data_IF_144493214909
#
_entry.id   IF_144493214909
#
_cell.length_a   1.000
_cell.length_b   1.000
_cell.length_c   1.000
_cell.angle_alpha   90.00
_cell.angle_beta   90.00
_cell.angle_gamma   90.00
#
_symmetry.space_group_name_H-M   'P 1'
#
loop_
_entity.id
_entity.type
_entity.pdbx_description
1 polymer ?
#
# COMPACT_ATOMS: atom_id res chain seq x y z
N UNK A 1 -30.37 -43.43 -44.03
CA UNK A 1 -30.94 -42.41 -43.40
C UNK A 1 -30.35 -41.27 -43.71
N UNK A 2 -29.22 -41.11 -43.19
CA UNK A 2 -28.57 -39.68 -43.53
C UNK A 2 -28.88 -38.49 -44.73
N UNK A 3 -28.90 -39.02 -45.70
CA UNK A 3 -28.67 -38.62 -47.25
C UNK A 3 -30.07 -38.35 -47.41
N UNK A 4 -31.12 -38.58 -46.61
CA UNK A 4 -32.59 -38.36 -47.56
C UNK A 4 -32.93 -36.86 -46.03
N UNK A 5 -32.81 -36.89 -44.83
CA UNK A 5 -32.56 -36.05 -44.18
C UNK A 5 -31.75 -34.69 -45.08
N UNK A 6 -30.27 -35.16 -45.52
CA UNK A 6 -29.76 -33.91 -46.21
C UNK A 6 -30.32 -33.65 -47.59
N UNK A 7 -31.33 -33.86 -48.02
CA UNK A 7 -31.91 -33.79 -49.23
C UNK A 7 -33.28 -32.94 -49.04
N UNK A 8 -33.68 -33.55 -47.33
CA UNK A 8 -34.95 -32.81 -46.86
C UNK A 8 -34.58 -31.29 -46.85
N UNK A 9 -33.16 -31.34 -45.97
CA UNK A 9 -32.82 -29.88 -45.40
C UNK A 9 -32.48 -29.15 -46.41
N UNK A 10 -31.44 -29.69 -47.63
CA UNK A 10 -31.43 -29.21 -48.51
C UNK A 10 -32.87 -28.32 -49.21
N UNK A 11 -33.73 -29.32 -49.33
CA UNK A 11 -34.73 -28.58 -50.18
C UNK A 11 -36.03 -27.44 -49.76
N UNK A 12 -35.93 -27.92 -48.22
CA UNK A 12 -36.05 -26.82 -47.39
C UNK A 12 -35.48 -25.53 -47.21
N UNK A 13 -33.94 -25.51 -47.19
CA UNK A 13 -33.11 -24.35 -47.22
C UNK A 13 -33.26 -23.19 -48.37
N UNK A 14 -33.22 -24.08 -49.75
CA UNK A 14 -33.88 -23.62 -51.18
C UNK A 14 -34.99 -22.68 -51.48
N UNK A 15 -36.39 -22.99 -50.87
CA UNK A 15 -37.30 -23.00 -50.43
C UNK A 15 -38.05 -22.15 -49.52
N UNK A 16 -36.79 -21.79 -48.91
CA UNK A 16 -37.18 -21.13 -47.41
C UNK A 16 -37.45 -19.05 -47.95
N UNK A 17 -38.55 -18.81 -47.33
CA UNK A 17 -38.74 -17.29 -47.69
C UNK A 17 -39.33 -17.00 -46.58
N UNK A 18 -38.69 -15.91 -45.73
CA UNK A 18 -38.83 -15.23 -44.36
C UNK A 18 -40.08 -14.08 -44.54
N UNK A 19 -40.08 -13.35 -46.25
CA UNK A 19 -40.79 -12.49 -46.46
C UNK A 19 -41.75 -12.94 -47.52
N UNK A 20 -42.01 -14.03 -47.09
CA UNK A 20 -43.96 -14.62 -47.99
C UNK A 20 -44.77 -13.84 -47.73
N UNK A 21 -45.39 -12.87 -48.46
CA UNK A 21 -46.13 -12.24 -48.27
C UNK A 21 -47.32 -12.85 -49.89
N UNK A 22 -48.63 -12.76 -49.69
CA UNK A 22 -49.75 -13.54 -50.42
C UNK A 22 -49.46 -12.47 -51.98
N UNK A 23 -48.70 -12.21 -52.10
CA UNK A 23 -48.06 -11.94 -53.68
C UNK A 23 -47.81 -13.03 -54.77
N UNK A 24 -49.36 -12.84 -55.83
CA UNK A 24 -49.46 -13.37 -57.13
C UNK A 24 -48.13 -13.83 -58.23
N UNK A 25 -47.27 -12.49 -57.88
CA UNK A 25 -45.89 -12.44 -58.96
C UNK A 25 -45.17 -13.61 -59.19
N UNK A 26 -44.61 -13.95 -59.72
CA UNK A 26 -43.13 -14.69 -60.21
C UNK A 26 -41.71 -13.85 -59.70
N UNK A 27 -41.59 -12.45 -60.15
CA UNK A 27 -40.93 -11.60 -59.94
C UNK A 27 -40.79 -11.24 -58.16
N UNK A 28 -42.05 -11.15 -57.87
CA UNK A 28 -41.93 -10.50 -56.35
C UNK A 28 -41.45 -11.85 -55.02
N UNK A 29 -41.47 -13.19 -56.08
CA UNK A 29 -41.15 -14.72 -55.11
C UNK A 29 -39.71 -14.29 -55.08
N UNK A 30 -39.25 -13.94 -56.10
CA UNK A 30 -37.60 -13.85 -56.19
C UNK A 30 -37.11 -12.58 -55.61
N UNK A 31 -37.86 -11.84 -55.53
CA UNK A 31 -37.29 -10.46 -54.85
C UNK A 31 -37.44 -11.31 -53.11
N UNK A 32 -38.10 -11.45 -52.54
CA UNK A 32 -38.75 -11.68 -51.24
C UNK A 32 -37.71 -13.00 -51.17
N UNK A 33 -37.58 -14.14 -51.64
CA UNK A 33 -36.02 -15.09 -51.54
C UNK A 33 -34.79 -14.31 -52.02
N UNK A 34 -34.23 -13.34 -52.33
CA UNK A 34 -33.11 -12.64 -52.39
C UNK A 34 -32.92 -11.86 -50.66
N UNK A 35 -34.25 -11.17 -50.50
CA UNK A 35 -34.47 -10.67 -49.43
C UNK A 35 -33.97 -11.28 -47.98
N UNK A 36 -34.89 -12.32 -48.18
CA UNK A 36 -34.90 -13.35 -46.90
C UNK A 36 -33.09 -14.39 -47.04
N UNK A 37 -32.21 -13.96 -47.92
CA UNK A 37 -30.97 -14.58 -48.06
C UNK A 37 -30.08 -13.49 -48.03
N UNK A 38 -29.87 -12.07 -48.12
CA UNK A 38 -29.65 -10.87 -47.33
C UNK A 38 -29.90 -11.13 -46.03
N UNK A 39 -31.01 -11.06 -45.82
CA UNK A 39 -31.56 -10.64 -44.26
C UNK A 39 -30.58 -12.16 -43.55
N UNK A 40 -30.79 -13.09 -43.79
CA UNK A 40 -30.01 -14.57 -43.17
C UNK A 40 -27.91 -14.09 -42.81
N UNK A 41 -27.93 -13.70 -44.65
CA UNK A 41 -26.42 -13.63 -44.52
C UNK A 41 -26.22 -12.36 -43.41
N UNK A 42 -26.89 -10.97 -43.59
CA UNK A 42 -26.24 -10.18 -42.28
C UNK A 42 -26.66 -10.85 -41.33
N UNK A 43 -27.73 -11.25 -40.67
CA UNK A 43 -27.92 -11.95 -39.08
C UNK A 43 -26.75 -13.05 -38.77
N UNK A 44 -26.20 -13.71 -39.97
CA UNK A 44 -25.15 -14.79 -39.22
C UNK A 44 -23.85 -13.76 -39.29
N UNK A 45 -23.72 -12.67 -40.37
CA UNK A 45 -22.32 -11.65 -39.85
C UNK A 45 -21.96 -11.30 -39.09
N UNK A 46 -23.87 -10.61 -38.37
CA UNK A 46 -23.93 -9.82 -36.91
C UNK A 46 -23.38 -10.94 -35.60
N UNK A 47 -23.94 -12.33 -36.10
CA UNK A 47 -23.80 -12.99 -34.64
C UNK A 47 -22.48 -13.69 -34.84
N UNK A 48 -21.68 -13.83 -36.07
CA UNK A 48 -20.45 -14.40 -35.90
C UNK A 48 -19.54 -12.32 -35.68
N UNK A 49 -19.47 -12.05 -35.89
CA UNK A 49 -19.13 -10.69 -34.77
C UNK A 49 -19.30 -10.17 -33.69
N UNK A 50 -20.52 -10.49 -33.12
CA UNK A 50 -20.97 -10.63 -32.20
C UNK A 50 -19.67 -11.49 -30.73
N UNK A 51 -19.89 -12.79 -31.42
CA UNK A 51 -19.20 -13.71 -30.74
C UNK A 51 -17.86 -13.63 -31.20
N UNK A 52 -17.18 -13.19 -32.10
CA UNK A 52 -15.87 -13.32 -31.73
C UNK A 52 -15.23 -12.04 -31.11
N UNK A 53 -16.08 -10.77 -30.80
CA UNK A 53 -15.81 -9.50 -30.05
C UNK A 53 -15.96 -9.96 -28.44
N UNK A 54 -16.88 -11.05 -28.09
CA UNK A 54 -17.17 -11.83 -26.87
C UNK A 54 -16.06 -12.84 -26.74
N UNK A 55 -15.61 -13.21 -27.58
CA UNK A 55 -14.65 -14.27 -27.04
C UNK A 55 -12.76 -13.72 -27.00
N UNK A 56 -13.27 -12.36 -27.93
CA UNK A 56 -11.50 -11.46 -27.73
C UNK A 56 -12.01 -10.60 -26.42
N UNK A 57 -13.04 -9.86 -25.75
CA UNK A 57 -12.74 -9.46 -24.89
C UNK A 57 -11.85 -9.88 -23.74
N UNK A 58 -10.76 -9.07 -23.25
CA UNK A 58 -10.22 -9.36 -21.66
C UNK A 58 -10.50 -9.24 -20.61
N UNK A 59 -10.67 -10.31 -19.85
CA UNK A 59 -11.15 -10.85 -18.45
C UNK A 59 -10.22 -10.16 -17.61
N UNK A 60 -10.13 -8.86 -16.72
CA UNK A 60 -9.20 -9.16 -15.73
C UNK A 60 -10.13 -10.02 -14.64
N UNK A 61 -9.06 -10.92 -14.23
CA UNK A 61 -9.08 -11.09 -12.55
C UNK A 61 -8.42 -11.13 -11.45
N UNK A 62 -9.20 -11.13 -10.56
CA UNK A 62 -8.84 -10.34 -9.14
C UNK A 62 -8.04 -11.68 -8.54
N UNK A 63 -6.99 -11.38 -8.02
CA UNK A 63 -6.35 -12.11 -7.27
C UNK A 63 -6.48 -11.51 -5.98
N UNK A 64 -7.13 -12.01 -4.57
CA UNK A 64 -6.72 -11.71 -3.64
C UNK A 64 -5.98 -12.32 -2.10
N UNK A 65 -4.94 -11.51 -1.93
CA UNK A 65 -4.25 -12.21 -1.13
C UNK A 65 -4.68 -11.42 0.67
N UNK A 66 -5.21 -12.42 1.68
CA UNK A 66 -5.43 -11.72 2.52
C UNK A 66 -4.08 -11.80 3.46
N UNK A 67 -4.00 -10.65 4.31
CA UNK A 67 -2.77 -10.30 5.39
C UNK A 67 -1.14 -10.62 4.59
N UNK A 68 -0.83 -10.43 3.84
CA UNK A 68 0.50 -10.66 3.33
C UNK A 68 1.65 -9.92 4.02
N UNK A 69 2.37 -11.03 3.81
CA UNK A 69 3.86 -10.32 4.46
C UNK A 69 4.70 -9.08 4.04
N UNK A 70 5.56 -8.73 5.50
CA UNK A 70 6.11 -7.49 4.41
C UNK A 70 6.71 -7.77 2.94
N UNK A 71 7.54 -8.83 2.99
CA UNK A 71 8.58 -9.04 2.01
C UNK A 71 7.48 -9.31 0.43
N UNK A 72 6.43 -10.01 0.73
CA UNK A 72 4.93 -10.39 -0.26
C UNK A 72 4.45 -9.16 -0.99
N UNK A 73 4.38 -7.94 0.07
CA UNK A 73 3.83 -7.05 -0.13
C UNK A 73 4.63 -5.96 -0.83
N UNK A 74 6.10 -6.06 -0.98
CA UNK A 74 6.76 -5.24 -1.41
C UNK A 74 7.19 -5.58 -2.39
N UNK A 75 7.12 -7.32 -2.44
CA UNK A 75 6.82 -7.98 -3.82
C UNK A 75 6.52 -7.76 -4.97
N UNK A 76 4.86 -7.66 -4.64
CA UNK A 76 3.74 -7.32 -5.25
C UNK A 76 4.13 -5.96 -5.44
N UNK A 77 4.10 -5.17 -4.93
CA UNK A 77 4.67 -3.43 -5.04
C UNK A 77 5.20 -3.29 -6.09
N UNK A 78 6.43 -3.60 -6.17
CA UNK A 78 7.58 -3.63 -7.52
C UNK A 78 7.06 -4.69 -8.90
N UNK A 79 6.06 -5.80 -8.64
CA UNK A 79 5.52 -6.34 -9.73
C UNK A 79 4.27 -5.55 -10.31
N UNK A 80 3.82 -5.03 -9.47
CA UNK A 80 1.86 -4.49 -10.09
C UNK A 80 1.96 -3.31 -9.53
N UNK A 81 2.79 -2.34 -9.43
CA UNK A 81 2.71 -0.88 -9.63
C UNK A 81 1.54 -0.18 -9.68
N UNK A 82 0.63 -0.37 -10.99
CA UNK A 82 0.01 0.54 -11.68
C UNK A 82 -1.47 -0.46 -11.13
N UNK A 83 -1.71 -1.84 -11.09
CA UNK A 83 -2.52 -2.72 -10.64
C UNK A 83 -3.02 -2.79 -9.18
N UNK A 84 -1.49 -2.94 -8.58
CA UNK A 84 -2.10 -3.23 -7.22
C UNK A 84 -3.07 -2.77 -5.95
N UNK A 85 -3.64 -3.18 -5.13
CA UNK A 85 -4.57 -2.24 -4.92
C UNK A 85 -4.88 -2.98 -3.03
N UNK A 86 -3.83 -2.12 -2.51
CA UNK A 86 -3.82 -2.80 -0.63
C UNK A 86 -4.89 -1.94 0.03
N UNK A 87 -5.75 -2.30 0.23
CA UNK A 87 -6.72 -1.06 0.75
C UNK A 87 -6.52 -1.57 2.71
N UNK A 88 -6.01 -0.76 3.38
CA UNK A 88 -5.30 -1.36 4.99
C UNK A 88 -7.48 -1.51 5.84
N UNK A 89 -6.95 -2.12 6.33
CA UNK A 89 -8.06 -3.25 7.32
C UNK A 89 -8.58 -1.65 8.40
N UNK A 90 -7.65 -1.32 8.74
CA UNK A 90 -7.45 0.24 9.64
C UNK A 90 -6.85 1.63 9.21
N UNK A 91 -7.45 2.41 9.21
CA UNK A 91 -7.30 3.60 8.60
C UNK A 91 -6.23 4.13 9.31
N UNK A 92 -5.76 3.90 10.48
CA UNK A 92 -4.71 4.00 11.80
C UNK A 92 -4.37 3.66 12.68
N UNK A 93 -2.85 3.94 12.75
CA UNK A 93 -1.97 2.26 13.36
C UNK A 93 -0.62 3.80 13.94
N UNK A 94 -0.70 3.37 15.27
CA UNK A 94 0.29 4.14 16.16
C UNK A 94 1.51 3.70 15.63
N UNK A 95 2.55 4.51 15.88
CA UNK A 95 4.22 4.31 15.32
C UNK A 95 4.37 3.55 16.45
N UNK A 96 4.11 3.49 17.54
CA UNK A 96 4.67 2.11 18.35
C UNK A 96 4.62 1.13 18.16
N UNK A 97 3.31 0.79 17.23
CA UNK A 97 3.30 -0.43 16.66
C UNK A 97 4.37 -1.12 16.06
N UNK A 98 5.01 -0.61 15.05
CA UNK A 98 5.87 -0.62 13.79
C UNK A 98 7.41 0.12 13.99
N UNK A 99 7.72 1.17 14.73
CA UNK A 99 8.59 1.75 14.77
C UNK A 99 9.23 1.26 16.06
N UNK A 100 10.53 1.13 15.79
CA UNK A 100 11.35 1.04 17.11
C UNK A 100 12.36 1.66 17.21
N UNK A 101 12.50 2.90 18.26
CA UNK A 101 13.82 3.86 18.24
C UNK A 101 14.88 3.58 19.83
N UNK A 102 15.55 3.77 19.54
CA UNK A 102 16.18 3.46 20.78
C UNK A 102 17.40 4.72 21.13
N UNK A 103 17.22 4.81 22.17
CA UNK A 103 17.96 6.38 22.28
C UNK A 103 19.07 5.98 23.15
N UNK A 104 20.09 6.43 22.44
CA UNK A 104 21.65 6.09 22.85
C UNK A 104 22.49 7.52 22.89
N UNK A 105 22.55 7.90 24.23
CA UNK A 105 23.01 8.94 25.12
C UNK A 105 24.74 9.36 25.07
N UNK A 106 25.33 10.13 24.98
CA UNK A 106 26.62 10.07 25.12
C UNK A 106 27.01 10.07 26.61
N UNK A 107 28.00 8.91 26.27
CA UNK A 107 28.85 8.18 27.59
C UNK A 107 28.89 8.70 28.84
N UNK A 108 28.99 10.38 28.52
CA UNK A 108 29.77 11.43 29.99
C UNK A 108 28.05 10.94 31.00
N UNK A 109 26.65 10.82 30.28
CA UNK A 109 25.64 10.74 30.82
C UNK A 109 25.26 9.60 31.48
N UNK A 110 26.50 8.57 31.59
CA UNK A 110 26.14 7.11 32.47
C UNK A 110 27.99 6.96 33.03
N UNK A 111 28.85 8.27 33.41
CA UNK A 111 30.05 8.12 34.24
C UNK A 111 29.38 8.63 35.34
N UNK A 112 30.47 8.08 35.94
CA UNK A 112 30.68 8.64 37.80
C UNK A 112 30.83 10.01 38.04
N UNK A 113 30.97 10.64 37.33
CA UNK A 113 31.19 12.17 37.11
C UNK A 113 30.33 12.91 37.02
N UNK A 114 29.23 12.60 37.21
CA UNK A 114 27.82 13.32 37.04
C UNK A 114 27.13 12.57 38.29
N UNK A 115 27.67 11.73 38.92
CA UNK A 115 27.21 11.49 40.35
C UNK A 115 27.09 11.97 41.37
N UNK A 116 25.73 12.53 41.84
CA UNK A 116 25.95 13.60 43.06
C UNK A 116 26.70 12.99 44.14
N UNK A 117 26.82 11.75 44.58
CA UNK A 117 27.96 11.58 45.40
C UNK A 117 29.44 11.80 45.03
N UNK A 118 30.31 11.55 43.50
CA UNK A 118 31.24 12.34 43.42
C UNK A 118 31.41 13.52 43.01
N UNK A 119 30.44 14.47 42.52
CA UNK A 119 30.46 15.65 43.15
C UNK A 119 30.81 16.17 44.66
N UNK A 120 30.05 15.29 45.33
CA UNK A 120 29.67 16.11 46.74
C UNK A 120 31.43 15.53 47.61
N UNK A 121 31.75 14.40 47.17
CA UNK A 121 33.38 14.12 47.58
C UNK A 121 34.18 15.11 46.80
N UNK A 122 34.20 16.40 45.93
CA UNK A 122 35.18 17.16 45.80
C UNK A 122 35.08 18.22 47.32
N UNK A 123 33.71 18.87 47.52
CA UNK A 123 33.24 19.44 48.64
C UNK A 123 33.72 18.88 49.69
N UNK A 124 33.77 18.04 49.92
CA UNK A 124 33.60 17.03 51.77
C UNK A 124 35.39 16.87 51.85
N UNK A 125 36.42 16.98 50.88
CA UNK A 125 37.54 16.62 51.45
C UNK A 125 38.54 17.32 51.72
N UNK A 126 37.70 18.38 51.82
CA UNK A 126 38.74 19.64 52.65
C UNK A 126 37.86 20.69 53.84
N UNK A 127 38.41 20.91 54.88
CA UNK A 127 37.61 22.16 55.43
C UNK A 127 37.65 23.37 54.70
N UNK A 128 36.72 23.60 53.81
CA UNK A 128 36.86 24.75 53.00
C UNK A 128 37.05 25.87 53.65
N UNK A 129 37.13 26.43 55.01
CA UNK A 129 37.38 27.58 55.74
C UNK A 129 38.66 28.37 55.14
N UNK A 130 39.68 27.98 53.98
CA UNK A 130 40.64 28.23 53.60
C UNK A 130 40.76 28.13 52.50
N UNK A 131 39.70 27.75 51.50
CA UNK A 131 39.93 27.74 49.93
C UNK A 131 40.10 28.40 49.30
N UNK A 132 41.08 28.86 48.56
CA UNK A 132 41.68 30.06 47.85
C UNK A 132 40.47 30.00 46.44
N UNK A 133 39.64 31.42 46.16
CA UNK A 133 39.25 31.74 45.08
C UNK A 133 39.41 30.57 44.05
N UNK A 134 40.71 30.13 43.83
CA UNK A 134 41.57 29.75 42.54
C UNK A 134 41.37 27.93 43.15
N UNK A 135 40.64 27.72 43.44
CA UNK A 135 40.39 26.18 43.79
C UNK A 135 39.96 25.76 42.59
N UNK A 136 40.58 24.58 41.62
CA UNK A 136 40.28 24.58 40.69
C UNK A 136 38.91 22.78 40.98
N UNK A 137 38.85 22.58 42.30
CA UNK A 137 37.76 21.50 42.68
C UNK A 137 36.53 22.34 42.48
N UNK A 138 36.50 23.72 43.11
CA UNK A 138 34.97 24.42 43.16
C UNK A 138 34.41 24.36 41.31
N UNK A 139 35.73 24.97 40.47
CA UNK A 139 35.07 25.22 39.22
C UNK A 139 34.74 23.70 38.42
N UNK A 140 35.38 22.52 39.28
CA UNK A 140 35.20 21.37 38.44
C UNK A 140 34.09 20.77 39.07
N UNK A 141 33.62 20.55 39.97
CA UNK A 141 32.14 20.62 40.53
C UNK A 141 30.98 21.29 40.08
N UNK A 142 30.89 22.17 39.95
CA UNK A 142 29.89 23.26 38.98
C UNK A 142 29.96 22.84 38.26
N UNK A 143 30.88 22.41 37.00
CA UNK A 143 31.35 22.03 35.45
C UNK A 143 30.61 20.62 35.47
N UNK A 144 30.74 19.69 36.46
CA UNK A 144 29.76 18.67 36.76
C UNK A 144 28.62 18.48 36.60
N UNK A 145 28.49 19.63 37.86
CA UNK A 145 27.15 19.77 38.24
C UNK A 145 25.85 20.56 37.02
N UNK A 146 26.75 21.15 35.75
CA UNK A 146 26.02 21.56 35.00
C UNK A 146 25.84 20.21 33.68
N UNK A 147 26.95 19.59 33.86
CA UNK A 147 26.81 18.13 32.72
C UNK A 147 25.71 17.64 33.39
N UNK A 148 25.76 17.12 34.43
CA UNK A 148 24.43 16.38 35.03
C UNK A 148 22.79 16.82 35.24
N UNK A 149 22.83 18.43 35.40
CA UNK A 149 21.67 18.29 34.73
C UNK A 149 21.30 18.72 33.40
N UNK A 150 22.72 19.13 32.50
CA UNK A 150 22.20 19.21 30.91
C UNK A 150 21.48 17.55 30.71
N UNK A 151 22.51 16.32 30.97
CA UNK A 151 22.36 15.27 30.51
C UNK A 151 20.57 14.69 31.43
N UNK A 152 20.05 15.37 32.24
CA UNK A 152 19.08 14.98 33.01
C UNK A 152 18.09 15.45 31.87
N UNK A 153 18.24 16.88 31.69
CA UNK A 153 17.24 17.71 30.66
C UNK A 153 16.81 17.17 29.44
N UNK A 154 17.80 16.56 29.02
CA UNK A 154 18.13 15.68 27.51
C UNK A 154 17.57 14.93 27.19
N UNK A 155 17.74 14.03 28.11
CA UNK A 155 17.22 12.50 28.98
C UNK A 155 15.29 12.70 28.85
N UNK A 156 15.31 13.73 29.47
CA UNK A 156 13.74 13.90 29.70
C UNK A 156 13.39 13.98 28.42
N UNK A 157 13.59 15.21 28.44
CA UNK A 157 13.53 15.79 26.66
C UNK A 157 13.30 14.73 25.47
N UNK A 158 14.18 13.42 25.37
CA UNK A 158 14.41 12.72 24.55
C UNK A 158 13.22 11.61 24.80
N UNK A 159 12.90 11.19 25.91
CA UNK A 159 11.75 10.32 27.04
C UNK A 159 10.46 11.23 26.53
N UNK A 160 10.09 12.13 26.33
CA UNK A 160 8.44 12.88 26.43
C UNK A 160 8.98 12.96 24.79
N UNK A 161 9.66 13.31 24.05
CA UNK A 161 9.70 13.33 22.70
C UNK A 161 9.31 12.07 22.08
N UNK A 162 9.64 11.10 22.46
CA UNK A 162 9.80 9.77 22.19
C UNK A 162 8.20 8.96 22.81
N UNK A 163 7.53 9.55 23.71
CA UNK A 163 6.60 9.08 24.23
C UNK A 163 5.32 9.87 23.22
N UNK A 164 5.60 11.40 23.26
CA UNK A 164 4.96 11.54 22.18
C UNK A 164 4.41 11.39 20.22
N UNK A 165 5.81 10.80 20.34
CA UNK A 165 5.88 10.07 18.72
C UNK A 165 5.21 8.86 18.54
N UNK A 166 5.15 8.39 19.70
CA UNK A 166 4.35 6.48 20.22
C UNK A 166 3.42 6.61 20.32
N UNK A 167 2.52 8.24 20.49
CA UNK A 167 0.97 8.26 20.56
C UNK A 167 1.08 8.91 19.60
N UNK A 168 1.25 9.47 18.09
CA UNK A 168 1.00 9.64 16.76
C UNK A 168 0.94 8.52 16.12
N UNK A 169 -0.23 8.49 15.26
CA UNK A 169 -0.64 7.60 14.37
C UNK A 169 -0.41 7.79 12.93
N UNK A 170 -0.20 6.95 12.27
CA UNK A 170 -0.23 7.19 10.96
C UNK A 170 -1.34 6.70 10.35
N UNK A 171 -1.93 8.04 9.74
CA UNK A 171 -3.26 7.72 8.65
C UNK A 171 -3.35 7.18 7.71
N UNK A 172 -3.42 6.35 7.13
CA UNK A 172 -3.41 6.15 5.68
C UNK A 172 -4.71 5.21 5.29
N UNK A 173 -5.47 5.28 4.23
CA UNK A 173 -6.57 4.09 3.50
C UNK A 173 -5.76 3.22 3.11
N UNK A 174 -4.20 3.49 2.40
CA UNK A 174 -3.47 1.89 2.09
C UNK A 174 -2.61 1.72 2.44
N UNK A 175 -1.76 0.82 2.11
CA UNK A 175 -0.70 0.14 2.18
C UNK A 175 0.78 0.81 2.56
N UNK A 176 1.42 1.63 3.41
CA UNK A 176 2.42 2.13 2.58
C UNK A 176 4.03 1.26 2.59
N UNK A 177 4.99 1.71 1.81
CA UNK A 177 6.11 0.79 2.01
C UNK A 177 6.91 1.20 3.10
N UNK A 178 7.94 0.85 3.38
CA UNK A 178 9.16 1.29 4.12
C UNK A 178 9.34 2.35 3.62
N UNK A 179 10.24 2.32 2.68
CA UNK A 179 10.59 3.40 1.97
C UNK A 179 9.96 4.97 2.21
N UNK A 180 8.01 4.96 1.98
CA UNK A 180 7.36 5.97 2.09
C UNK A 180 7.68 6.24 3.75
N UNK A 181 7.21 5.57 4.43
CA UNK A 181 7.40 5.74 5.92
C UNK A 181 8.38 6.47 6.42
N UNK A 182 9.98 5.89 5.86
CA UNK A 182 10.86 6.50 6.26
C UNK A 182 11.24 8.02 5.52
N UNK A 183 10.57 8.43 4.36
CA UNK A 183 10.61 9.31 3.60
C UNK A 183 9.74 10.74 4.75
N UNK A 184 8.54 10.33 4.92
CA UNK A 184 7.48 11.40 5.68
C UNK A 184 7.64 10.57 7.08
N UNK A 185 8.41 10.39 7.72
CA UNK A 185 7.64 10.15 9.54
C UNK A 185 8.36 11.31 9.23
N UNK A 186 7.49 11.72 10.88
CA UNK A 186 8.00 13.21 11.65
C UNK A 186 9.04 12.74 12.17
N UNK A 187 10.33 13.70 12.29
CA UNK A 187 10.85 13.49 12.47
C UNK A 187 10.92 13.42 14.32
N UNK A 188 11.67 12.56 14.77
CA UNK A 188 11.90 12.10 16.03
C UNK A 188 12.84 13.44 16.83
#
# INVERSE_FOLDING_TARGET
MLRNHLKNIRKFIIEFNLFKDNITGIEDTHRCRLATRIYILSLVVLLLLTATFAAFVVRTIENIVSSPSLYEFEHLVQHYPNTLKCPCTKWSIAYEKFVTIDLQYHQVCSSKLIEQSWIESIYIEKNLTFASSDDIRLLLSSFWQMIAALCRVSQQASLDALTAFHEETLLSPTAATRQFIKAHAPAA
#
